data_IF_386018510652
#
_entry.id   IF_386018510652
#
_cell.length_a   1.000
_cell.length_b   1.000
_cell.length_c   1.000
_cell.angle_alpha   90.00
_cell.angle_beta   90.00
_cell.angle_gamma   90.00
#
_symmetry.space_group_name_H-M   'P 1'
#
loop_
_entity.id
_entity.type
_entity.pdbx_description
1 polymer ?
#
# COMPACT_ATOMS: atom_id res chain seq x y z
N UNK A 1 19.94 -11.36 -58.24
CA UNK A 1 18.44 -11.01 -58.79
C UNK A 1 18.14 -9.82 -58.10
N UNK A 2 18.25 -8.51 -58.94
CA UNK A 2 17.23 -7.75 -59.41
C UNK A 2 15.82 -7.33 -58.49
N UNK A 3 15.63 -6.20 -58.07
CA UNK A 3 15.93 -4.67 -59.05
C UNK A 3 15.00 -3.75 -57.57
N UNK A 4 15.31 -2.45 -57.21
CA UNK A 4 14.78 -1.38 -57.22
C UNK A 4 13.29 -0.84 -57.63
N UNK A 5 12.60 -0.14 -57.61
CA UNK A 5 13.84 1.40 -56.63
C UNK A 5 12.43 2.29 -56.76
N UNK A 6 12.92 3.72 -56.20
CA UNK A 6 12.60 5.46 -56.38
C UNK A 6 11.18 5.71 -55.85
N UNK A 7 11.34 7.09 -55.56
CA UNK A 7 10.49 7.92 -54.94
C UNK A 7 10.82 8.77 -56.45
N UNK A 8 10.00 10.08 -56.70
CA UNK A 8 9.86 11.49 -55.74
C UNK A 8 8.54 12.30 -55.98
N UNK A 9 8.89 13.61 -54.93
CA UNK A 9 8.31 14.82 -54.84
C UNK A 9 6.88 15.43 -55.93
N UNK A 10 6.25 16.22 -55.29
CA UNK A 10 5.96 17.68 -56.31
C UNK A 10 4.49 18.01 -55.49
N UNK A 11 5.21 19.62 -54.80
CA UNK A 11 4.06 20.28 -54.52
C UNK A 11 3.63 21.15 -55.78
N UNK A 12 2.78 22.34 -56.02
CA UNK A 12 2.84 23.61 -55.76
C UNK A 12 0.83 24.07 -54.58
N UNK A 13 0.42 24.90 -53.92
CA UNK A 13 0.91 26.54 -53.32
C UNK A 13 -0.27 27.14 -54.87
N UNK A 14 -1.26 27.56 -53.54
CA UNK A 14 -1.43 28.97 -53.74
C UNK A 14 -2.91 29.27 -53.38
N UNK A 15 -3.40 30.19 -52.79
CA UNK A 15 -4.61 31.37 -52.45
C UNK A 15 -5.56 31.72 -51.23
N UNK A 16 -4.74 32.18 -50.23
CA UNK A 16 -5.14 33.42 -49.44
C UNK A 16 -6.51 33.57 -48.86
N UNK A 17 -6.27 34.62 -47.70
CA UNK A 17 -7.77 35.42 -47.49
C UNK A 17 -8.82 35.58 -46.60
N UNK A 18 -8.98 36.01 -45.28
CA UNK A 18 -9.09 36.94 -44.80
C UNK A 18 -9.33 37.02 -43.21
N UNK A 19 -8.54 37.80 -42.52
CA UNK A 19 -8.66 38.47 -40.94
C UNK A 19 -10.43 38.57 -40.45
N UNK A 20 -10.37 38.33 -38.72
CA UNK A 20 -10.29 39.29 -38.08
C UNK A 20 -10.14 38.87 -37.00
N UNK A 21 -10.26 39.68 -35.73
CA UNK A 21 -9.43 39.14 -34.56
C UNK A 21 -10.74 39.20 -33.57
N UNK A 22 -10.42 38.67 -32.08
CA UNK A 22 -10.85 39.87 -31.09
C UNK A 22 -10.69 39.06 -29.45
N UNK A 23 -9.90 39.25 -28.12
CA UNK A 23 -9.99 38.98 -27.08
C UNK A 23 -11.74 39.00 -26.66
N UNK A 24 -12.24 37.54 -26.02
CA UNK A 24 -12.67 38.29 -24.52
C UNK A 24 -13.06 36.97 -23.61
N UNK A 25 -12.78 36.96 -22.52
CA UNK A 25 -12.72 35.71 -21.06
C UNK A 25 -14.28 35.52 -21.71
N UNK A 26 -14.49 33.97 -21.58
CA UNK A 26 -15.73 33.19 -20.41
C UNK A 26 -15.26 31.95 -20.09
N UNK A 27 -15.81 31.86 -18.96
CA UNK A 27 -15.96 30.34 -18.41
C UNK A 27 -16.62 29.94 -18.56
N UNK A 28 -16.93 28.43 -18.98
CA UNK A 28 -18.26 27.62 -18.63
C UNK A 28 -17.86 26.79 -17.79
N UNK A 29 -18.84 27.12 -16.69
CA UNK A 29 -19.11 26.67 -15.30
C UNK A 29 -19.85 25.09 -16.00
N UNK A 30 -19.11 23.91 -16.07
CA UNK A 30 -20.04 22.80 -16.33
C UNK A 30 -20.48 22.00 -14.60
N UNK A 31 -22.04 22.18 -14.68
CA UNK A 31 -22.63 20.94 -14.15
C UNK A 31 -22.37 20.16 -13.13
N UNK A 32 -22.59 19.80 -11.80
CA UNK A 32 -23.32 19.28 -10.62
C UNK A 32 -23.57 17.37 -11.54
N UNK A 33 -23.04 16.76 -10.76
CA UNK A 33 -23.79 15.45 -11.35
C UNK A 33 -24.71 15.00 -10.01
N UNK A 34 -25.56 15.16 -10.68
CA UNK A 34 -26.57 14.20 -9.25
C UNK A 34 -26.54 12.55 -9.81
N UNK A 35 -26.34 12.15 -8.48
CA UNK A 35 -26.95 10.68 -8.16
C UNK A 35 -26.58 9.45 -9.17
N UNK A 36 -25.65 8.80 -8.63
CA UNK A 36 -25.94 7.59 -8.53
C UNK A 36 -25.47 5.96 -9.63
N UNK A 37 -24.30 5.91 -10.11
CA UNK A 37 -23.71 5.08 -10.26
C UNK A 37 -24.08 3.70 -9.78
N UNK A 38 -25.32 2.58 -9.95
CA UNK A 38 -25.39 1.25 -9.69
C UNK A 38 -24.10 0.21 -10.09
N UNK A 39 -23.07 -0.05 -9.32
CA UNK A 39 -22.36 -1.18 -9.28
C UNK A 39 -21.34 -0.98 -8.07
N UNK A 40 -21.52 -0.86 -7.04
CA UNK A 40 -20.20 -0.95 -6.31
C UNK A 40 -20.66 -2.54 -5.70
N UNK A 41 -19.44 -3.41 -6.83
CA UNK A 41 -19.21 -4.69 -6.14
C UNK A 41 -18.44 -4.42 -4.91
N UNK A 42 -19.35 -4.25 -3.44
CA UNK A 42 -18.66 -3.46 -1.88
C UNK A 42 -17.83 -4.83 -1.60
N UNK A 43 -17.27 -5.15 -2.06
CA UNK A 43 -15.97 -6.16 -1.62
C UNK A 43 -15.78 -5.86 -0.46
N UNK A 44 -16.03 -6.64 0.79
CA UNK A 44 -16.06 -6.55 2.22
C UNK A 44 -14.43 -7.06 2.59
N UNK A 45 -13.97 -8.60 1.99
CA UNK A 45 -13.04 -8.85 2.66
C UNK A 45 -12.02 -9.08 1.46
N UNK A 46 -10.61 -9.28 1.94
CA UNK A 46 -9.70 -9.96 0.76
C UNK A 46 -10.22 -11.26 0.48
N UNK A 47 -9.84 -11.39 -1.01
CA UNK A 47 -10.07 -12.59 -1.79
C UNK A 47 -8.70 -13.95 -0.99
N UNK A 48 -7.88 -13.66 -0.79
CA UNK A 48 -6.64 -14.59 0.41
C UNK A 48 -7.43 -14.09 2.01
N UNK A 49 -7.26 -15.71 1.91
CA UNK A 49 -7.82 -15.77 3.82
C UNK A 49 -6.55 -16.64 4.41
N UNK A 50 -6.22 -16.28 5.90
CA UNK A 50 -5.36 -17.47 6.67
C UNK A 50 -6.16 -18.29 6.83
N UNK A 51 -5.63 -19.50 6.50
CA UNK A 51 -5.55 -20.99 7.96
C UNK A 51 -4.93 -21.36 8.73
N UNK A 52 -5.08 -21.22 10.08
CA UNK A 52 -4.52 -21.96 11.04
C UNK A 52 -4.61 -22.89 11.60
N UNK A 53 -3.44 -23.51 12.21
CA UNK A 53 -4.06 -25.27 13.10
C UNK A 53 -3.96 -26.51 12.09
N UNK A 54 -3.69 -26.69 10.97
CA UNK A 54 -4.20 -27.53 10.01
C UNK A 54 -3.49 -29.37 10.96
N UNK A 55 -3.98 -29.76 10.53
CA UNK A 55 -3.40 -30.91 11.06
C UNK A 55 -1.63 -31.51 9.96
N UNK A 56 -0.85 -31.84 10.80
CA UNK A 56 0.58 -32.14 10.08
C UNK A 56 0.39 -32.76 9.08
N UNK A 57 0.22 -34.02 8.89
CA UNK A 57 -0.33 -34.61 7.91
C UNK A 57 -1.49 -34.66 6.62
N UNK A 58 -1.63 -32.82 6.70
CA UNK A 58 -3.13 -32.79 5.72
C UNK A 58 -2.29 -32.10 4.85
N UNK A 59 -2.61 -32.53 3.62
CA UNK A 59 -2.15 -32.34 1.89
C UNK A 59 -2.78 -30.91 1.14
N UNK A 60 -2.61 -30.42 0.15
CA UNK A 60 -2.99 -29.81 -0.49
C UNK A 60 -4.62 -29.72 -1.27
N UNK A 61 -4.90 -31.05 -1.65
CA UNK A 61 -6.16 -31.76 -1.84
C UNK A 61 -6.82 -31.96 -0.89
N UNK A 62 -6.90 -31.98 0.04
CA UNK A 62 -7.80 -32.57 0.93
C UNK A 62 -8.02 -30.97 1.98
N UNK A 63 -6.90 -30.55 1.51
CA UNK A 63 -7.60 -28.94 2.24
C UNK A 63 -7.83 -28.06 0.79
N UNK A 64 -7.99 -28.41 -0.03
CA UNK A 64 -9.09 -27.92 -1.73
C UNK A 64 -10.09 -28.25 -1.62
N UNK A 65 -10.12 -30.01 -1.25
CA UNK A 65 -11.59 -30.61 -1.24
C UNK A 65 -12.15 -30.38 0.36
N UNK A 66 -11.77 -29.56 1.04
CA UNK A 66 -12.51 -28.83 2.19
C UNK A 66 -13.09 -27.44 1.85
N UNK A 67 -12.01 -26.73 1.25
CA UNK A 67 -13.04 -25.44 0.94
C UNK A 67 -13.43 -24.75 -0.19
N UNK A 68 -13.08 -26.17 -1.20
CA UNK A 68 -13.52 -25.77 -3.12
C UNK A 68 -15.10 -26.06 -2.68
N UNK A 69 -15.99 -25.85 -1.64
CA UNK A 69 -17.34 -26.26 -1.54
C UNK A 69 -18.06 -24.23 -1.72
N UNK A 70 -16.90 -23.92 -0.74
CA UNK A 70 -17.31 -22.48 -1.02
C UNK A 70 -17.01 -21.61 -2.57
N UNK A 71 -16.19 -22.09 -3.52
CA UNK A 71 -16.06 -21.46 -4.75
C UNK A 71 -14.43 -22.13 -5.06
N UNK A 72 -14.40 -21.80 -6.31
CA UNK A 72 -12.69 -22.23 -6.63
C UNK A 72 -11.79 -21.18 -5.94
N UNK A 73 -10.60 -22.25 -5.51
CA UNK A 73 -9.49 -21.44 -5.23
C UNK A 73 -8.24 -22.10 -5.39
N UNK A 74 -7.22 -21.78 -4.84
CA UNK A 74 -5.79 -21.51 -4.89
C UNK A 74 -5.29 -21.85 -3.49
N UNK A 75 -4.57 -22.67 -2.91
CA UNK A 75 -3.83 -23.07 -1.92
C UNK A 75 -2.28 -22.59 -1.76
N UNK A 76 -1.82 -21.45 -1.28
CA UNK A 76 -0.42 -21.34 -1.00
C UNK A 76 0.01 -21.06 0.51
N UNK A 77 1.27 -21.36 0.42
CA UNK A 77 2.40 -21.24 1.64
C UNK A 77 3.59 -20.74 1.26
N UNK A 78 4.64 -19.70 1.92
CA UNK A 78 5.49 -19.42 2.15
C UNK A 78 6.45 -20.85 1.86
N UNK A 79 7.42 -20.44 0.38
CA UNK A 79 8.23 -21.49 -0.34
C UNK A 79 7.83 -22.47 -0.85
N UNK A 80 6.47 -23.13 -1.32
CA UNK A 80 5.73 -24.02 -1.35
C UNK A 80 6.70 -24.51 -3.24
N UNK A 81 6.58 -23.15 -3.92
CA UNK A 81 6.95 -23.36 -5.39
C UNK A 81 8.55 -23.50 -5.40
N UNK A 82 9.15 -23.53 -4.84
CA UNK A 82 10.48 -23.51 -4.43
C UNK A 82 11.20 -25.20 -3.66
N UNK A 83 10.48 -25.71 -2.47
CA UNK A 83 10.43 -26.50 -1.34
C UNK A 83 10.06 -27.90 -2.34
N UNK A 84 9.22 -28.10 -3.05
CA UNK A 84 8.54 -29.06 -3.58
C UNK A 84 7.83 -29.60 -2.10
N UNK A 85 7.56 -29.20 -1.41
CA UNK A 85 6.76 -29.78 0.03
C UNK A 85 5.43 -29.80 -0.19
N UNK A 86 4.81 -31.16 -0.69
CA UNK A 86 3.65 -31.61 -0.18
C UNK A 86 2.67 -30.91 0.64
N UNK A 87 3.63 -30.89 2.28
CA UNK A 87 2.68 -30.54 3.10
C UNK A 87 2.94 -28.84 3.71
N UNK A 88 1.93 -28.20 4.04
CA UNK A 88 2.23 -26.65 4.79
C UNK A 88 2.63 -26.67 6.00
N UNK A 89 4.44 -25.82 5.90
CA UNK A 89 5.12 -25.91 7.38
C UNK A 89 4.44 -24.79 8.08
N UNK A 90 4.67 -25.64 9.63
CA UNK A 90 4.33 -24.86 10.58
C UNK A 90 2.46 -24.98 10.35
N UNK A 91 2.08 -25.85 9.92
CA UNK A 91 0.58 -26.10 10.14
C UNK A 91 -0.48 -24.92 10.01
N UNK A 92 0.11 -23.72 8.69
CA UNK A 92 -0.58 -22.71 8.60
C UNK A 92 -0.62 -22.91 6.79
N UNK A 93 -1.83 -22.46 6.56
CA UNK A 93 -1.63 -21.89 4.88
C UNK A 93 -2.59 -20.66 4.44
N UNK A 94 -2.64 -19.91 3.63
CA UNK A 94 -3.48 -19.10 2.53
C UNK A 94 -4.16 -19.95 1.71
N UNK A 95 -5.33 -19.69 1.88
CA UNK A 95 -6.88 -19.71 0.46
C UNK A 95 -6.99 -18.21 -0.19
N UNK A 96 -6.57 -18.62 -1.53
CA UNK A 96 -6.99 -17.90 -3.08
C UNK A 96 -7.98 -17.99 -3.01
N UNK A 97 -9.15 -17.33 -3.05
CA UNK A 97 -10.48 -17.29 -4.01
C UNK A 97 -10.39 -16.35 -4.78
N UNK A 98 -11.00 -17.38 -5.91
CA UNK A 98 -11.29 -16.41 -7.05
C UNK A 98 -12.24 -15.16 -7.11
N UNK A 99 -13.08 -15.23 -5.69
CA UNK A 99 -14.26 -14.44 -6.13
C UNK A 99 -14.44 -14.34 -4.35
N UNK A 100 -14.80 -12.94 -4.19
CA UNK A 100 -15.16 -12.67 -2.47
C UNK A 100 -16.17 -12.73 -1.79
N UNK A 101 -17.07 -13.36 -2.99
CA UNK A 101 -18.44 -13.94 -2.86
C UNK A 101 -17.85 -15.63 -1.35
N UNK A 102 -16.95 -16.16 -2.36
CA UNK A 102 -16.43 -17.43 -1.98
C UNK A 102 -16.17 -17.36 -0.53
N UNK A 103 -15.55 -15.82 0.15
CA UNK A 103 -15.12 -15.56 1.13
C UNK A 103 -16.16 -15.64 2.50
N UNK A 104 -16.93 -14.85 1.62
CA UNK A 104 -18.24 -14.48 2.84
C UNK A 104 -19.01 -16.01 2.89
N UNK A 105 -18.95 -16.83 1.53
CA UNK A 105 -19.86 -18.15 2.34
C UNK A 105 -18.87 -18.87 3.19
N UNK A 106 -17.77 -18.89 3.12
CA UNK A 106 -16.69 -19.07 4.08
C UNK A 106 -17.22 -18.72 5.35
N UNK A 107 -17.43 -17.62 5.84
CA UNK A 107 -17.55 -16.94 6.99
C UNK A 107 -18.75 -17.32 7.71
N UNK A 108 -19.77 -17.17 6.94
CA UNK A 108 -21.00 -17.08 6.95
C UNK A 108 -21.42 -18.72 7.58
N UNK A 109 -20.58 -20.02 6.95
CA UNK A 109 -20.74 -21.02 7.70
C UNK A 109 -19.32 -21.57 8.51
N UNK A 110 -18.64 -20.55 9.09
CA UNK A 110 -17.24 -20.71 10.29
C UNK A 110 -18.69 -21.11 11.36
N UNK A 111 -18.00 -21.95 12.44
CA UNK A 111 -18.30 -22.02 13.42
C UNK A 111 -17.04 -20.84 14.34
N UNK A 112 -17.95 -19.91 15.57
CA UNK A 112 -17.79 -18.93 15.87
C UNK A 112 -17.38 -18.97 17.18
N UNK A 113 -16.53 -19.06 17.58
CA UNK A 113 -15.89 -19.11 19.30
C UNK A 113 -14.69 -18.12 19.72
N UNK A 114 -15.10 -17.20 20.70
CA UNK A 114 -14.07 -16.39 21.46
C UNK A 114 -14.14 -15.20 20.42
N UNK A 115 -15.05 -14.64 19.58
CA UNK A 115 -14.67 -13.93 18.39
C UNK A 115 -13.95 -14.23 17.16
N UNK A 116 -13.35 -15.38 16.86
CA UNK A 116 -12.59 -16.41 15.94
C UNK A 116 -13.58 -17.30 15.02
N UNK A 117 -13.05 -17.32 14.47
CA UNK A 117 -13.63 -18.13 13.29
C UNK A 117 -13.12 -19.75 13.07
N UNK A 118 -14.04 -20.93 13.00
CA UNK A 118 -13.33 -21.82 12.62
C UNK A 118 -14.33 -22.82 11.59
N UNK A 119 -13.24 -23.61 11.26
CA UNK A 119 -13.75 -24.71 10.00
C UNK A 119 -13.24 -25.98 10.01
N UNK A 120 -14.03 -27.06 10.42
CA UNK A 120 -13.50 -28.46 10.44
C UNK A 120 -12.58 -29.07 9.29
N UNK A 121 -11.57 -29.41 9.23
CA UNK A 121 -10.64 -30.12 8.01
C UNK A 121 -10.99 -31.51 8.39
N UNK A 122 -10.04 -32.46 7.85
CA UNK A 122 -9.59 -34.21 8.09
C UNK A 122 -8.41 -34.21 7.06
N UNK A 123 -7.65 -34.69 7.75
CA UNK A 123 -6.63 -35.26 7.14
C UNK A 123 -6.52 -37.17 7.11
N UNK A 124 -5.88 -37.86 7.05
CA UNK A 124 -5.48 -39.27 7.01
C UNK A 124 -5.42 -39.61 8.83
N UNK A 125 -4.97 -38.91 9.24
CA UNK A 125 -4.94 -39.27 10.77
C UNK A 125 -5.60 -38.77 11.63
N UNK A 126 -6.45 -37.74 10.91
CA UNK A 126 -7.23 -37.14 11.98
C UNK A 126 -8.87 -36.30 11.50
N UNK A 127 -9.37 -36.39 11.94
CA UNK A 127 -10.73 -36.41 11.49
C UNK A 127 -11.61 -34.92 12.10
N UNK A 128 -12.23 -34.03 11.58
CA UNK A 128 -12.96 -33.46 12.20
C UNK A 128 -12.17 -32.08 12.78
N UNK A 129 -10.75 -32.03 12.74
CA UNK A 129 -10.03 -31.12 13.17
C UNK A 129 -10.62 -29.34 13.15
N UNK A 130 -11.37 -28.89 14.27
CA UNK A 130 -11.37 -27.42 14.16
C UNK A 130 -9.84 -26.48 13.73
N UNK A 131 -9.81 -26.04 12.29
CA UNK A 131 -8.70 -24.93 12.13
C UNK A 131 -9.39 -24.03 12.18
N UNK A 132 -8.64 -22.98 12.47
CA UNK A 132 -8.91 -21.19 12.31
C UNK A 132 -8.97 -20.33 11.03
N UNK A 133 -9.82 -20.32 10.83
CA UNK A 133 -9.81 -19.29 9.36
C UNK A 133 -9.95 -17.71 10.33
N UNK A 134 -9.30 -16.49 9.47
CA UNK A 134 -8.99 -15.23 9.64
C UNK A 134 -9.10 -14.50 8.36
N UNK A 135 -10.39 -14.22 7.69
CA UNK A 135 -10.25 -13.65 6.76
C UNK A 135 -9.64 -11.70 6.87
N UNK A 136 -9.50 -10.71 6.08
CA UNK A 136 -9.06 -9.64 6.11
C UNK A 136 -9.91 -8.76 5.56
N UNK A 137 -10.66 -7.99 6.57
CA UNK A 137 -11.53 -7.01 6.42
C UNK A 137 -10.84 -6.37 5.67
N UNK A 138 -11.20 -5.38 4.33
CA UNK A 138 -11.11 -4.42 3.61
C UNK A 138 -11.13 -3.07 4.39
N UNK A 139 -12.27 -2.64 5.39
CA UNK A 139 -11.86 -1.73 6.00
C UNK A 139 -11.09 -1.71 7.12
N UNK A 140 -10.80 -2.79 7.81
CA UNK A 140 -9.61 -2.52 8.55
C UNK A 140 -8.38 -1.87 7.94
N UNK A 141 -8.09 -1.85 6.36
CA UNK A 141 -6.73 -1.22 6.26
C UNK A 141 -6.48 -0.22 5.98
N UNK A 142 -7.88 1.14 6.20
CA UNK A 142 -6.98 2.56 6.60
C UNK A 142 -8.26 3.09 7.93
N UNK A 143 -7.47 3.96 8.61
CA UNK A 143 -8.38 4.49 9.66
C UNK A 143 -7.98 6.37 10.00
N UNK A 144 -8.64 6.68 9.86
CA UNK A 144 -8.71 8.46 10.00
C UNK A 144 -9.28 8.64 11.31
N UNK A 145 -9.12 9.32 11.95
CA UNK A 145 -9.21 9.76 13.36
C UNK A 145 -10.28 11.12 13.12
N UNK A 146 -9.71 12.19 12.68
CA UNK A 146 -10.74 13.20 12.46
C UNK A 146 -10.93 13.78 10.93
N UNK A 147 -11.63 13.29 10.18
CA UNK A 147 -12.10 13.63 8.68
C UNK A 147 -12.12 14.84 8.12
N UNK A 148 -11.86 16.37 9.59
CA UNK A 148 -12.19 17.53 8.86
C UNK A 148 -10.71 17.88 8.47
N UNK A 149 -9.84 17.48 9.15
CA UNK A 149 -8.04 17.91 8.71
C UNK A 149 -7.73 17.41 7.19
N UNK A 150 -7.28 17.93 6.57
CA UNK A 150 -6.08 18.11 5.57
C UNK A 150 -5.07 16.40 6.18
N UNK A 151 -4.73 15.83 5.60
CA UNK A 151 -3.72 14.92 5.53
C UNK A 151 -2.07 15.55 4.70
N UNK A 152 -1.43 15.63 5.63
CA UNK A 152 -0.08 16.11 4.93
C UNK A 152 0.83 14.75 5.36
N UNK A 153 1.24 15.05 4.01
CA UNK A 153 1.96 13.57 3.44
C UNK A 153 3.04 13.46 3.93
N UNK A 154 3.75 14.98 3.93
CA UNK A 154 5.11 14.86 4.77
C UNK A 154 5.27 14.80 6.01
N UNK A 155 4.20 14.43 6.63
CA UNK A 155 3.94 14.30 8.01
C UNK A 155 3.96 12.63 8.24
N UNK A 156 4.00 12.11 7.77
CA UNK A 156 3.44 10.52 7.32
C UNK A 156 5.02 9.78 7.48
N UNK A 157 4.97 8.41 8.88
CA UNK A 157 5.88 7.69 8.67
C UNK A 157 5.89 6.48 8.03
N UNK A 158 6.67 6.12 7.71
CA UNK A 158 6.39 4.55 7.14
C UNK A 158 6.74 3.26 8.45
N UNK A 159 6.39 2.21 8.84
CA UNK A 159 6.54 1.15 9.58
C UNK A 159 6.06 0.03 9.13
N UNK A 160 7.40 -0.19 9.04
CA UNK A 160 8.40 -1.64 8.61
C UNK A 160 8.12 -3.06 9.65
N UNK A 161 7.49 -3.93 9.54
CA UNK A 161 7.93 -5.20 9.83
C UNK A 161 6.60 -5.09 10.99
N UNK A 162 5.19 -4.49 10.61
CA UNK A 162 4.19 -4.69 11.43
C UNK A 162 3.32 -5.88 11.35
N UNK A 163 3.10 -6.59 12.26
CA UNK A 163 2.45 -7.92 12.24
C UNK A 163 1.07 -7.90 11.39
N UNK A 164 0.55 -8.72 10.87
CA UNK A 164 -0.16 -9.12 9.63
C UNK A 164 -1.74 -8.76 10.29
N UNK A 165 -1.68 -9.16 11.71
CA UNK A 165 -3.00 -9.16 12.25
C UNK A 165 -3.55 -7.92 12.54
N UNK A 166 -2.17 -6.79 12.69
CA UNK A 166 -2.77 -5.76 13.01
C UNK A 166 -3.77 -4.78 12.47
N UNK A 167 -5.21 -4.31 12.49
CA UNK A 167 -5.38 -3.28 11.90
C UNK A 167 -5.20 -2.06 12.20
N UNK A 168 -5.61 -1.15 10.99
CA UNK A 168 -4.92 0.11 11.09
C UNK A 168 -5.32 1.17 12.11
N UNK A 169 -6.78 0.82 13.10
CA UNK A 169 -7.28 1.56 13.82
C UNK A 169 -5.84 1.49 14.97
N UNK A 170 -5.75 -0.24 15.42
CA UNK A 170 -5.27 -0.50 16.15
C UNK A 170 -3.47 -0.12 16.21
N UNK A 171 -2.99 0.35 14.81
CA UNK A 171 -1.43 0.86 14.54
C UNK A 171 -1.53 2.09 14.87
N UNK A 172 -2.86 3.08 14.83
CA UNK A 172 -2.85 4.21 14.88
C UNK A 172 -3.40 4.49 16.76
N UNK A 173 -3.89 3.66 17.39
CA UNK A 173 -4.31 4.00 18.66
C UNK A 173 -2.38 3.59 19.37
N UNK A 174 -1.81 2.95 19.19
CA UNK A 174 -0.33 2.21 19.50
C UNK A 174 0.12 3.62 19.74
N UNK A 175 0.28 4.13 17.97
CA UNK A 175 0.91 5.42 17.81
C UNK A 175 0.63 6.48 18.30
N UNK A 176 -0.48 6.95 18.57
CA UNK A 176 -1.24 7.81 19.79
C UNK A 176 -0.59 7.89 20.85
N UNK A 177 -0.35 7.09 21.54
CA UNK A 177 -0.21 6.56 22.88
C UNK A 177 1.25 6.77 22.79
N UNK A 178 1.74 6.62 22.18
CA UNK A 178 3.61 6.68 22.31
C UNK A 178 3.52 8.17 21.71
N UNK A 179 3.38 8.79 20.90
CA UNK A 179 3.76 10.10 19.91
C UNK A 179 2.81 11.18 20.18
N UNK A 180 1.48 10.51 20.51
CA UNK A 180 0.38 11.54 20.34
C UNK A 180 0.52 11.96 18.50
N UNK A 181 -1.14 12.97 18.44
CA UNK A 181 -1.19 13.71 17.12
C UNK A 181 -1.60 12.90 15.89
N UNK A 182 -1.76 11.95 16.04
CA UNK A 182 -2.14 10.55 14.82
C UNK A 182 -3.21 11.24 14.30
N UNK A 183 -3.09 11.41 13.37
CA UNK A 183 -4.69 11.93 12.34
C UNK A 183 -5.21 10.24 11.37
N UNK A 184 -4.53 9.92 11.12
CA UNK A 184 -4.53 9.21 10.10
C UNK A 184 -3.40 7.69 10.24
N UNK A 185 -3.80 6.25 9.80
CA UNK A 185 -2.84 5.14 9.93
C UNK A 185 -3.40 4.29 8.69
N UNK A 186 -2.43 3.55 8.17
CA UNK A 186 -3.04 2.63 7.15
C UNK A 186 -2.16 1.54 7.13
N UNK A 187 -2.65 0.51 6.83
CA UNK A 187 -2.45 -0.85 6.64
C UNK A 187 -1.51 -1.37 4.93
N UNK A 188 -0.63 -1.40 4.57
CA UNK A 188 0.17 -1.66 3.40
C UNK A 188 -0.29 -2.73 2.69
N UNK A 189 -1.30 -3.08 1.76
CA UNK A 189 -1.62 -4.46 1.13
C UNK A 189 -1.11 -4.44 0.03
N UNK A 190 -0.90 -5.69 -0.38
CA UNK A 190 -1.02 -5.83 -2.07
C UNK A 190 -2.13 -5.47 -2.88
N UNK A 191 -1.69 -4.94 -3.83
CA UNK A 191 -2.77 -4.15 -4.85
C UNK A 191 -3.80 -5.27 -5.56
N UNK A 192 -3.26 -6.65 -5.70
CA UNK A 192 -4.02 -7.67 -6.25
C UNK A 192 -5.43 -8.00 -5.13
N UNK A 193 -4.97 -8.59 -4.36
CA UNK A 193 -5.42 -9.10 -3.29
C UNK A 193 -5.87 -8.46 -2.08
N UNK A 194 -5.52 -7.03 -1.77
CA UNK A 194 -5.82 -6.47 -0.96
C UNK A 194 -5.65 -6.80 0.76
N UNK A 195 -4.59 -7.49 0.49
CA UNK A 195 -4.06 -8.33 1.89
C UNK A 195 -3.03 -7.73 2.45
N UNK A 196 -2.71 -7.80 3.57
CA UNK A 196 -1.55 -7.07 4.37
C UNK A 196 -0.39 -7.51 4.17
N UNK A 197 0.97 -7.24 3.90
CA UNK A 197 1.98 -7.02 3.53
C UNK A 197 3.23 -6.65 4.83
N UNK A 198 2.31 -6.23 5.61
CA UNK A 198 3.53 -6.30 7.30
C UNK A 198 4.29 -5.43 6.99
N UNK A 199 3.69 -4.12 6.35
CA UNK A 199 4.03 -2.42 6.48
C UNK A 199 2.61 -1.82 7.06
N UNK A 200 2.86 -0.78 7.34
CA UNK A 200 1.77 0.51 7.21
C UNK A 200 2.41 2.21 7.61
N UNK A 201 1.41 2.52 7.45
CA UNK A 201 1.74 4.36 7.07
C UNK A 201 1.11 4.81 8.78
N UNK A 202 1.71 5.90 8.91
CA UNK A 202 1.03 6.87 10.18
C UNK A 202 1.53 8.19 9.83
N UNK A 203 -0.20 8.63 9.23
CA UNK A 203 0.32 10.34 9.72
C UNK A 203 0.11 11.21 11.04
N UNK A 204 0.70 12.11 11.12
CA UNK A 204 0.58 13.10 12.37
C UNK A 204 0.04 14.84 12.01
N UNK A 205 -0.87 15.05 12.60
CA UNK A 205 -1.28 16.39 12.57
C UNK A 205 -0.03 17.55 12.81
N UNK A 206 0.80 17.00 13.69
CA UNK A 206 1.63 18.64 14.14
C UNK A 206 3.23 17.54 13.73
N UNK A 207 4.20 18.57 13.62
CA UNK A 207 5.63 18.44 12.95
C UNK A 207 6.40 17.59 14.31
N UNK A 208 6.13 17.89 15.59
CA UNK A 208 6.34 17.20 17.20
C UNK A 208 6.63 15.87 16.94
N UNK A 209 5.51 15.44 16.95
CA UNK A 209 4.90 13.83 16.91
C UNK A 209 5.46 13.27 16.11
N UNK A 210 5.89 13.70 14.73
CA UNK A 210 6.50 13.27 13.54
C UNK A 210 8.05 13.09 14.01
N UNK A 211 8.59 14.07 14.17
CA UNK A 211 10.13 14.11 14.15
C UNK A 211 10.59 13.06 15.72
N UNK A 212 9.49 13.15 16.24
CA UNK A 212 9.72 12.18 17.89
C UNK A 212 9.47 10.67 17.52
N UNK A 213 9.00 10.15 16.64
CA UNK A 213 8.42 8.88 15.94
C UNK A 213 9.16 8.74 14.85
N UNK A 214 10.33 9.87 14.02
CA UNK A 214 11.36 9.25 13.21
C UNK A 214 12.33 9.01 14.20
N UNK A 215 12.88 10.08 14.98
CA UNK A 215 13.81 9.73 16.16
C UNK A 215 14.22 8.52 16.79
N UNK A 216 12.99 7.82 17.34
CA UNK A 216 12.99 6.70 17.89
C UNK A 216 13.25 5.02 16.77
N UNK A 217 13.19 5.62 15.73
CA UNK A 217 13.42 4.64 14.61
C UNK A 217 13.10 3.46 14.85
N UNK A 218 12.74 2.55 15.93
CA UNK A 218 12.59 1.74 16.77
C UNK A 218 10.90 1.63 17.34
N UNK A 219 10.35 1.07 17.57
CA UNK A 219 9.37 0.68 18.44
C UNK A 219 8.56 -0.64 18.43
N UNK A 220 7.79 -0.78 19.77
CA UNK A 220 7.69 -1.80 19.98
C UNK A 220 6.26 -2.28 19.78
N UNK A 221 5.45 -2.66 19.09
CA UNK A 221 3.92 -3.16 19.07
C UNK A 221 3.70 -4.65 19.82
N UNK A 222 2.69 -3.93 20.77
CA UNK A 222 1.93 -5.10 21.26
C UNK A 222 0.49 -5.29 20.49
N UNK A 223 -0.01 -7.05 20.04
CA UNK A 223 -1.10 -6.77 19.70
C UNK A 223 -1.63 -8.68 20.27
N UNK A 224 -2.40 -8.75 21.24
CA UNK A 224 -2.69 -9.84 21.75
C UNK A 224 -0.73 -10.64 21.74
N UNK A 225 -1.43 -11.85 21.76
CA UNK A 225 0.07 -12.42 22.93
C UNK A 225 1.44 -11.66 21.63
N UNK A 226 1.48 -11.30 20.68
CA UNK A 226 2.63 -10.59 19.60
C UNK A 226 3.48 -9.26 20.11
N UNK A 227 4.42 -9.68 20.52
CA UNK A 227 5.65 -8.19 20.53
C UNK A 227 6.20 -8.33 19.44
N UNK A 228 6.22 -7.46 18.53
CA UNK A 228 7.66 -7.17 17.69
C UNK A 228 8.03 -5.62 17.75
N UNK A 229 9.22 -5.91 17.59
CA UNK A 229 9.94 -4.39 17.44
C UNK A 229 9.89 -4.31 15.87
N UNK A 230 9.36 -2.94 15.68
CA UNK A 230 8.88 -2.24 14.68
C UNK A 230 9.75 -1.16 13.76
N UNK A 231 10.48 -1.29 12.16
CA UNK A 231 11.46 0.00 11.87
C UNK A 231 10.66 0.95 11.37
N UNK A 232 10.19 2.11 12.15
CA UNK A 232 10.26 3.65 11.55
C UNK A 232 11.17 4.45 10.80
N UNK A 233 10.25 4.83 9.66
CA UNK A 233 11.07 5.59 8.82
C UNK A 233 10.50 6.62 8.08
N UNK A 234 10.77 7.89 7.74
CA UNK A 234 10.22 8.80 7.06
C UNK A 234 9.26 8.28 5.80
N UNK A 235 8.34 8.77 5.57
CA UNK A 235 7.60 8.42 4.31
C UNK A 235 8.02 9.17 3.10
N UNK A 236 8.33 8.92 2.02
CA UNK A 236 8.76 9.20 1.30
C UNK A 236 8.54 9.65 -0.18
N UNK A 237 8.31 10.80 -0.75
CA UNK A 237 7.59 11.01 -1.57
C UNK A 237 7.87 11.15 -2.70
N UNK A 238 7.20 11.17 -4.03
CA UNK A 238 7.94 10.78 -5.39
C UNK A 238 7.64 12.36 -5.99
N UNK A 239 6.94 13.57 -5.91
CA UNK A 239 7.09 14.49 -6.47
C UNK A 239 6.91 15.81 -5.25
N UNK A 240 8.03 15.84 -5.08
CA UNK A 240 8.52 16.59 -4.12
C UNK A 240 9.65 17.71 -4.31
N UNK A 241 9.81 18.81 -4.40
CA UNK A 241 10.25 20.37 -5.38
C UNK A 241 11.38 20.23 -4.20
N UNK A 242 12.80 20.30 -4.24
CA UNK A 242 13.64 20.86 -3.82
C UNK A 242 13.21 21.94 -2.53
N UNK A 243 13.24 21.98 -1.03
CA UNK A 243 12.78 22.26 -0.15
C UNK A 243 13.65 23.85 0.12
N UNK A 244 15.29 24.00 -0.76
CA UNK A 244 15.65 25.32 -0.50
C UNK A 244 15.99 25.96 -1.48
N UNK A 245 15.51 25.15 -3.15
CA UNK A 245 15.37 26.51 -4.34
C UNK A 245 14.24 26.54 -5.19
N UNK A 246 13.03 24.90 -4.83
CA UNK A 246 11.69 24.85 -5.42
C UNK A 246 11.91 24.84 -6.45
N UNK A 247 12.62 24.38 -7.31
CA UNK A 247 12.81 24.20 -8.41
C UNK A 247 13.35 24.52 -9.04
N UNK A 248 13.91 26.28 -8.54
CA UNK A 248 14.74 27.08 -9.49
C UNK A 248 16.03 27.11 -10.36
N UNK A 249 16.52 26.03 -9.27
CA UNK A 249 17.72 25.25 -9.52
C UNK A 249 17.87 24.33 -10.69
N UNK A 250 16.75 23.88 -11.18
CA UNK A 250 16.76 22.35 -11.27
C UNK A 250 15.88 22.01 -12.48
N UNK A 251 15.32 23.48 -13.22
CA UNK A 251 14.32 23.85 -14.54
C UNK A 251 12.77 22.91 -14.00
N UNK A 252 12.69 23.33 -12.81
CA UNK A 252 11.11 22.49 -11.98
C UNK A 252 11.13 21.27 -12.12
N UNK A 253 12.37 20.17 -12.32
CA UNK A 253 12.32 18.62 -11.95
C UNK A 253 12.44 18.70 -10.14
N UNK A 254 11.66 17.75 -10.36
CA UNK A 254 11.48 17.34 -9.05
C UNK A 254 12.92 16.96 -7.84
N UNK A 255 12.83 16.72 -6.59
CA UNK A 255 14.29 16.89 -6.31
C UNK A 255 14.27 15.50 -6.33
N UNK A 256 15.59 14.53 -6.44
CA UNK A 256 16.08 13.37 -6.77
C UNK A 256 16.57 12.47 -5.53
N UNK A 257 16.83 13.48 -4.59
CA UNK A 257 17.44 13.11 -3.21
C UNK A 257 16.09 13.61 -1.57
N UNK A 258 16.32 12.54 -1.01
CA UNK A 258 15.25 13.03 0.67
C UNK A 258 16.49 12.67 1.46
N UNK A 259 17.03 13.42 2.55
CA UNK A 259 17.68 13.13 3.71
C UNK A 259 16.75 13.15 4.74
N UNK A 260 17.00 11.46 5.05
CA UNK A 260 16.20 10.83 6.39
C UNK A 260 16.88 11.41 7.99
N UNK A 261 17.96 12.65 7.63
CA UNK A 261 18.85 12.74 9.09
C UNK A 261 17.14 13.56 9.67
N UNK A 262 17.09 13.86 11.33
CA UNK A 262 16.42 14.35 11.81
C UNK A 262 16.78 15.84 11.26
N UNK A 263 18.17 16.70 11.83
CA UNK A 263 18.52 17.83 11.52
C UNK A 263 18.12 18.39 10.14
N UNK A 264 17.58 17.86 8.88
CA UNK A 264 17.53 18.14 7.78
C UNK A 264 15.96 18.06 7.71
N UNK A 265 15.20 16.45 7.23
CA UNK A 265 13.87 16.08 6.96
C UNK A 265 13.75 16.61 5.35
N UNK A 266 14.22 17.07 4.64
CA UNK A 266 14.41 18.11 3.46
C UNK A 266 14.33 17.17 2.26
N UNK A 267 13.86 17.37 0.97
CA UNK A 267 14.29 17.15 -0.44
C UNK A 267 15.04 18.03 -1.02
N UNK A 268 16.06 17.75 -1.68
CA UNK A 268 17.06 18.30 -2.35
C UNK A 268 17.45 17.95 -3.70
N UNK A 269 17.55 19.02 -4.38
CA UNK A 269 18.11 18.93 -5.89
C UNK A 269 19.76 18.73 -5.58
N UNK A 270 20.28 17.70 -6.61
CA UNK A 270 21.47 17.24 -6.50
C UNK A 270 22.65 18.84 -5.89
N UNK A 271 22.50 20.11 -6.69
CA UNK A 271 22.97 21.51 -6.62
C UNK A 271 22.75 21.77 -5.71
N UNK A 272 21.66 21.66 -4.66
CA UNK A 272 21.46 22.26 -3.60
C UNK A 272 22.10 21.22 -2.41
N UNK A 273 21.82 19.90 -2.63
CA UNK A 273 21.99 18.93 -1.94
C UNK A 273 23.84 18.74 -1.62
N UNK A 274 24.76 18.80 -2.76
CA UNK A 274 26.39 19.29 -2.79
C UNK A 274 26.39 20.09 -1.52
N UNK A 275 25.87 21.62 -1.99
CA UNK A 275 25.82 22.79 -1.33
C UNK A 275 25.81 22.76 0.34
N UNK A 276 24.60 22.08 0.77
CA UNK A 276 24.66 22.17 1.84
C UNK A 276 25.10 20.61 2.92
N UNK A 277 25.42 19.64 2.40
CA UNK A 277 26.34 18.60 2.55
C UNK A 277 27.39 18.26 2.47
N UNK A 278 28.14 19.45 1.96
CA UNK A 278 29.36 19.37 2.22
C UNK A 278 29.84 20.77 3.50
N UNK A 279 29.10 20.72 4.30
CA UNK A 279 29.22 21.98 5.21
C UNK A 279 29.73 21.10 6.62
N UNK A 280 30.31 21.41 6.93
CA UNK A 280 30.84 20.50 8.52
C UNK A 280 29.85 20.24 9.32
N UNK A 281 29.58 18.95 9.71
CA UNK A 281 28.61 18.03 10.63
C UNK A 281 27.26 17.73 9.51
N UNK A 282 27.33 18.08 8.51
CA UNK A 282 26.27 17.50 7.76
C UNK A 282 27.61 16.48 6.75
N UNK A 283 28.39 16.30 6.62
CA UNK A 283 29.21 15.71 5.52
C UNK A 283 28.69 13.90 6.10
N UNK A 284 28.19 13.69 6.99
CA UNK A 284 27.99 12.13 7.19
C UNK A 284 26.41 11.84 6.56
N UNK A 285 25.70 12.69 6.61
CA UNK A 285 24.31 12.70 5.82
C UNK A 285 24.42 12.23 4.68
N UNK A 286 23.39 11.04 4.79
CA UNK A 286 23.39 10.04 3.57
C UNK A 286 21.60 10.23 2.51
N UNK A 287 22.10 10.55 0.88
CA UNK A 287 20.87 10.74 0.25
C UNK A 287 19.91 9.18 0.59
N UNK A 288 18.85 9.63 0.37
CA UNK A 288 17.84 8.50 0.00
C UNK A 288 17.95 8.48 -1.49
N UNK A 289 18.13 7.66 -2.64
CA UNK A 289 18.07 8.05 -3.63
C UNK A 289 16.82 7.43 -4.34
N UNK A 290 16.04 7.86 -5.30
CA UNK A 290 14.78 6.66 -5.80
C UNK A 290 15.29 6.25 -6.95
N UNK A 291 15.44 5.12 -6.69
CA UNK A 291 15.63 4.41 -8.27
C UNK A 291 14.48 4.28 -8.62
N UNK A 292 14.26 4.49 -10.19
CA UNK A 292 13.80 4.58 -11.36
C UNK A 292 12.00 4.78 -10.90
N UNK A 293 11.02 5.65 -10.76
CA UNK A 293 9.74 5.48 -11.63
C UNK A 293 8.93 4.53 -11.72
N UNK A 294 8.88 3.16 -11.60
CA UNK A 294 8.32 2.13 -12.42
C UNK A 294 7.04 1.49 -10.89
N UNK A 295 7.21 2.23 -9.81
CA UNK A 295 5.86 1.99 -9.18
C UNK A 295 4.85 2.44 -9.38
N UNK A 296 3.99 1.84 -9.52
CA UNK A 296 2.64 2.34 -9.78
C UNK A 296 2.21 3.55 -9.10
N UNK A 297 2.08 4.49 -10.03
CA UNK A 297 1.61 5.86 -9.13
C UNK A 297 0.68 5.79 -7.96
N UNK A 298 1.29 6.20 -7.02
CA UNK A 298 0.29 6.09 -5.62
C UNK A 298 -1.02 7.10 -6.42
N UNK A 299 -2.47 6.36 -6.08
CA UNK A 299 -3.31 7.06 -6.92
C UNK A 299 -3.62 8.68 -6.35
N UNK A 300 -3.75 9.67 -6.95
CA UNK A 300 -3.96 10.68 -6.43
C UNK A 300 -4.76 10.76 -5.93
N UNK A 301 -4.68 11.13 -3.65
CA UNK A 301 -5.72 11.13 -3.17
C UNK A 301 -6.68 12.19 -3.37
N UNK A 302 -8.10 11.11 -4.16
CA UNK A 302 -9.30 11.44 -4.10
C UNK A 302 -9.91 11.60 -2.62
N UNK A 303 -9.96 12.63 -1.52
CA UNK A 303 -10.71 12.65 -0.33
C UNK A 303 -12.21 12.79 -0.97
N UNK A 304 -12.98 12.39 -1.03
CA UNK A 304 -14.48 12.25 -1.55
C UNK A 304 -15.03 11.76 0.51
#
# INVERSE_FOLDING_TARGET
MLFAGKLPFGFPDDGQYLEDGSLDQTVPCLNSPSRGSPNSNNERYSRKVFVGGLPPDIDEEEITAAFRRFGPLVVDWPHKAESKSYFPPKGYCFLLFQDEMSVQALIEACLVEDSKLYWCVSSPTMKDKPVQIRPWNLADSDFVKDGSQPLDPRKTIFVGGVPRPLRARELAMIMNQLYGGVCYAGIDTDPELKYPKGAGRVAFSNQQSYIAAISARFVQLQHGDIDKRVEVKPYVLDDQLCDECQGARCGGKFAPFFCANVTCLQYYCEHCWAQIHSRPGREFHKPLVKEGADRPRAVPFRWC
#
